data_IF_338255098607
#
_entry.id   IF_338255098607
#
_cell.length_a   1.000
_cell.length_b   1.000
_cell.length_c   1.000
_cell.angle_alpha   90.00
_cell.angle_beta   90.00
_cell.angle_gamma   90.00
#
_symmetry.space_group_name_H-M   'P 1'
#
loop_
_entity.id
_entity.type
_entity.pdbx_description
1 polymer ?
#
# COMPACT_ATOMS: atom_id res chain seq x y z
N UNK A 1 8.07 -19.98 14.30
CA UNK A 1 7.48 -18.67 14.09
C UNK A 1 8.49 -18.19 13.14
N UNK A 2 7.92 -17.91 12.00
CA UNK A 2 9.13 -17.42 10.92
C UNK A 2 9.06 -16.04 10.97
N UNK A 3 10.45 -15.90 11.40
CA UNK A 3 10.72 -14.30 11.50
C UNK A 3 11.49 -13.66 10.11
N UNK A 4 11.42 -12.76 9.54
CA UNK A 4 12.57 -12.03 8.58
C UNK A 4 13.54 -11.53 9.29
N UNK A 5 14.77 -11.67 8.55
CA UNK A 5 15.75 -10.78 8.73
C UNK A 5 15.80 -9.71 8.01
N UNK A 6 16.55 -8.37 9.17
CA UNK A 6 16.26 -7.56 8.34
C UNK A 6 17.32 -6.80 8.27
N UNK A 7 18.42 -6.55 7.03
CA UNK A 7 19.66 -5.60 6.59
C UNK A 7 19.76 -4.25 6.52
N UNK A 8 20.16 -3.99 7.46
CA UNK A 8 20.87 -2.31 7.31
C UNK A 8 21.70 -2.03 6.50
N UNK A 9 20.56 -0.91 5.44
CA UNK A 9 21.54 -0.11 4.44
C UNK A 9 21.78 1.24 4.61
N UNK A 10 22.19 2.54 4.19
CA UNK A 10 22.12 3.34 4.20
C UNK A 10 21.52 3.89 3.23
N UNK A 11 19.72 4.72 3.39
CA UNK A 11 19.44 5.21 1.85
C UNK A 11 19.10 6.63 2.29
N UNK A 12 19.46 7.68 1.61
CA UNK A 12 19.16 9.07 1.88
C UNK A 12 17.60 9.15 1.63
N UNK A 13 17.24 9.96 2.57
CA UNK A 13 16.55 10.29 2.44
C UNK A 13 15.93 11.58 1.84
N UNK A 14 14.89 11.23 0.92
CA UNK A 14 14.76 12.08 -0.31
C UNK A 14 13.39 13.11 0.08
N UNK A 15 13.61 14.80 0.02
CA UNK A 15 12.40 14.98 0.15
C UNK A 15 11.79 15.56 -0.98
N UNK A 16 10.48 15.43 -0.91
CA UNK A 16 9.33 15.88 -1.94
C UNK A 16 8.21 17.18 -1.76
N UNK A 17 8.20 17.45 -2.78
CA UNK A 17 7.74 18.47 -2.93
C UNK A 17 5.94 18.30 -4.40
N UNK A 18 5.18 18.98 -3.82
CA UNK A 18 3.75 18.88 -4.70
C UNK A 18 3.48 20.24 -5.91
N UNK A 19 3.60 19.73 -7.01
CA UNK A 19 3.39 20.78 -7.82
C UNK A 19 2.28 20.39 -8.20
N UNK A 20 1.06 21.68 -8.57
CA UNK A 20 -0.02 20.58 -8.98
C UNK A 20 -0.59 19.63 -9.07
N UNK A 21 -0.56 19.50 -7.91
CA UNK A 21 -1.44 17.82 -6.77
C UNK A 21 -0.53 16.82 -7.43
N UNK A 22 1.01 17.29 -7.88
CA UNK A 22 1.56 15.66 -8.35
C UNK A 22 3.01 15.99 -7.19
N UNK A 23 3.15 14.67 -6.58
CA UNK A 23 4.27 14.55 -5.97
C UNK A 23 5.90 14.32 -6.66
N UNK A 24 6.86 15.36 -6.56
CA UNK A 24 7.99 15.09 -7.10
C UNK A 24 8.81 14.82 -5.97
N UNK A 25 9.66 13.61 -6.47
CA UNK A 25 11.14 13.45 -5.36
C UNK A 25 12.14 14.73 -5.53
N UNK A 26 12.70 15.69 -4.46
CA UNK A 26 13.85 16.61 -4.73
C UNK A 26 15.07 16.06 -4.65
N UNK A 27 15.92 16.02 -5.90
CA UNK A 27 17.16 15.46 -5.88
C UNK A 27 17.90 16.30 -6.02
N UNK A 28 19.37 16.26 -6.30
CA UNK A 28 20.44 17.52 -6.42
C UNK A 28 20.47 17.47 -8.06
N UNK A 29 19.83 16.53 -9.16
CA UNK A 29 20.03 16.33 -10.12
C UNK A 29 18.74 17.06 -10.81
N UNK A 30 17.67 17.44 -10.05
CA UNK A 30 16.43 17.91 -10.19
C UNK A 30 15.50 17.16 -10.06
N UNK A 31 14.08 17.82 -10.42
CA UNK A 31 12.98 16.66 -9.22
C UNK A 31 12.37 15.93 -10.39
N UNK A 32 12.06 14.84 -9.92
CA UNK A 32 11.87 13.38 -10.54
C UNK A 32 10.27 12.91 -10.31
N UNK A 33 9.49 12.62 -10.92
CA UNK A 33 7.77 12.35 -10.61
C UNK A 33 7.94 11.07 -9.66
N UNK A 34 6.85 10.78 -8.63
CA UNK A 34 7.15 9.84 -8.05
C UNK A 34 6.33 8.54 -8.63
N UNK A 35 6.97 7.12 -8.49
CA UNK A 35 6.48 6.29 -9.00
C UNK A 35 4.86 5.90 -9.41
N UNK A 36 3.88 6.26 -8.54
CA UNK A 36 2.49 6.65 -8.01
C UNK A 36 2.09 7.67 -8.79
N UNK A 37 2.73 8.69 -9.37
CA UNK A 37 2.25 10.10 -10.12
C UNK A 37 2.75 9.18 -12.15
N UNK A 38 3.69 8.77 -12.12
CA UNK A 38 3.59 7.84 -13.31
C UNK A 38 3.02 7.02 -13.59
N UNK A 39 2.59 6.33 -12.90
CA UNK A 39 1.06 5.39 -13.17
C UNK A 39 -0.09 5.92 -13.22
N UNK A 40 -0.17 7.06 -12.37
CA UNK A 40 -1.40 7.45 -12.16
C UNK A 40 -1.31 8.53 -13.85
N UNK A 41 -0.81 8.68 -14.80
CA UNK A 41 -0.92 9.45 -15.98
C UNK A 41 -1.12 8.39 -17.13
N UNK A 42 -1.47 7.26 -16.40
CA UNK A 42 -2.14 6.22 -17.89
C UNK A 42 -3.51 6.63 -18.23
N UNK A 43 -3.67 6.03 -19.47
CA UNK A 43 -5.40 6.12 -19.72
C UNK A 43 -6.25 5.75 -18.73
N UNK A 44 -7.27 6.29 -18.44
CA UNK A 44 -8.17 6.14 -17.24
C UNK A 44 -9.95 6.17 -18.18
N UNK A 45 -10.30 5.99 -19.24
CA UNK A 45 -11.43 5.78 -20.04
C UNK A 45 -12.20 5.18 -19.53
N UNK A 46 -11.89 3.77 -19.38
CA UNK A 46 -12.75 2.38 -18.23
C UNK A 46 -13.10 3.05 -17.18
N UNK A 47 -11.88 3.65 -16.50
CA UNK A 47 -12.33 3.95 -15.16
C UNK A 47 -13.41 5.10 -15.36
N UNK A 48 -13.69 6.42 -16.18
CA UNK A 48 -14.54 7.38 -16.41
C UNK A 48 -15.64 7.12 -16.92
N UNK A 49 -15.60 5.80 -17.99
CA UNK A 49 -16.94 5.46 -18.61
C UNK A 49 -17.74 4.62 -17.60
N UNK A 50 -17.13 3.74 -16.54
CA UNK A 50 -17.60 3.13 -15.54
C UNK A 50 -18.60 3.95 -14.09
N UNK A 51 -17.50 5.04 -13.99
CA UNK A 51 -17.75 6.12 -13.09
C UNK A 51 -19.37 7.27 -14.00
N UNK A 52 -19.20 7.09 -14.89
CA UNK A 52 -20.54 7.50 -15.37
C UNK A 52 -21.75 6.84 -15.24
N UNK A 53 -21.38 5.35 -15.93
CA UNK A 53 -22.08 4.15 -15.76
C UNK A 53 -23.01 4.38 -14.22
N UNK A 54 -22.22 4.13 -13.07
CA UNK A 54 -23.02 3.74 -11.49
C UNK A 54 -22.91 5.44 -11.11
N UNK A 55 -22.69 5.96 -11.48
CA UNK A 55 -22.94 7.55 -10.96
C UNK A 55 -21.93 7.97 -9.66
N UNK A 56 -21.76 9.37 -9.94
CA UNK A 56 -20.94 9.85 -9.04
C UNK A 56 -20.76 9.21 -7.41
N UNK A 57 -22.03 9.45 -6.79
CA UNK A 57 -21.75 8.86 -5.24
C UNK A 57 -21.69 7.62 -5.10
N UNK A 58 -22.30 6.29 -5.81
CA UNK A 58 -21.79 4.73 -5.97
C UNK A 58 -20.13 4.90 -6.06
N UNK A 59 -19.44 5.48 -7.05
CA UNK A 59 -18.48 5.64 -7.45
C UNK A 59 -17.51 5.87 -6.25
N UNK A 60 -17.58 7.15 -5.82
CA UNK A 60 -16.92 7.74 -4.33
C UNK A 60 -17.34 6.59 -3.35
N UNK A 61 -17.95 5.84 -2.95
CA UNK A 61 -18.46 5.05 -1.89
C UNK A 61 -17.68 3.84 -2.19
N UNK A 62 -17.30 2.97 -3.21
CA UNK A 62 -16.72 2.30 -3.75
C UNK A 62 -14.89 2.23 -3.64
N UNK A 63 -14.60 3.57 -4.14
CA UNK A 63 -13.33 4.01 -3.81
C UNK A 63 -12.59 4.29 -2.80
N UNK A 64 -13.25 5.14 -2.01
CA UNK A 64 -13.44 4.77 -0.47
C UNK A 64 -12.96 3.60 0.53
N UNK A 65 -14.41 2.99 0.27
CA UNK A 65 -14.57 1.74 0.68
C UNK A 65 -13.08 1.04 0.46
N UNK A 66 -12.48 0.37 -0.67
CA UNK A 66 -11.65 0.08 -1.55
C UNK A 66 -10.25 0.74 -1.01
N UNK A 67 -10.39 1.77 -0.85
CA UNK A 67 -8.68 2.59 -0.49
C UNK A 67 -8.44 2.36 0.91
N UNK A 68 -9.75 2.17 1.87
CA UNK A 68 -9.89 1.78 3.46
C UNK A 68 -9.57 0.48 3.48
N UNK A 69 -10.00 -0.53 2.72
CA UNK A 69 -9.28 -1.92 2.90
C UNK A 69 -8.44 -2.01 2.63
N UNK A 70 -7.81 -1.59 1.28
CA UNK A 70 -5.86 -1.72 0.86
C UNK A 70 -5.21 -1.21 2.06
N UNK A 71 -5.75 0.14 2.58
CA UNK A 71 -4.19 0.75 3.39
C UNK A 71 -4.44 -0.26 4.98
N UNK A 72 -5.73 -0.84 5.23
CA UNK A 72 -5.25 -2.26 6.27
C UNK A 72 -4.52 -3.09 5.57
N UNK A 73 -4.65 -3.84 4.63
CA UNK A 73 -3.93 -5.03 4.41
C UNK A 73 -2.56 -4.73 4.11
N UNK A 74 -2.38 -3.01 3.92
CA UNK A 74 -0.72 -2.65 3.73
C UNK A 74 -0.05 -2.66 4.93
N UNK A 75 -1.06 -2.59 6.02
CA UNK A 75 -0.37 -2.25 7.06
C UNK A 75 -0.24 -3.94 7.63
N UNK A 76 -1.05 -4.63 7.48
CA UNK A 76 -0.78 -5.68 7.89
C UNK A 76 0.28 -6.44 7.11
N UNK A 77 0.64 -6.28 6.17
CA UNK A 77 1.94 -6.53 5.26
C UNK A 77 2.96 -5.85 6.16
N UNK A 78 3.32 -4.95 6.28
CA UNK A 78 4.05 -4.22 6.83
C UNK A 78 4.77 -4.49 8.07
N UNK A 79 3.46 -4.70 9.26
CA UNK A 79 3.84 -5.58 10.34
C UNK A 79 4.08 -7.00 10.22
N UNK A 80 3.53 -7.91 9.67
CA UNK A 80 4.50 -9.15 9.31
C UNK A 80 5.76 -9.05 8.99
N UNK A 81 6.17 -8.36 7.92
CA UNK A 81 7.34 -8.02 7.32
C UNK A 81 8.50 -7.79 8.64
N UNK A 82 7.68 -6.97 9.18
CA UNK A 82 8.42 -5.96 10.65
C UNK A 82 8.69 -7.10 11.69
N UNK A 83 8.02 -8.17 11.70
CA UNK A 83 8.11 -9.37 12.92
C UNK A 83 7.28 -8.44 13.50
N UNK A 84 6.26 -8.28 13.24
CA UNK A 84 5.44 -7.61 14.61
C UNK A 84 4.42 -8.68 14.53
N UNK A 85 3.72 -9.37 15.95
CA UNK A 85 2.73 -10.47 15.57
C UNK A 85 1.66 -9.77 16.32
N UNK A 86 0.30 -10.25 15.65
CA UNK A 86 -1.09 -9.48 16.01
C UNK A 86 -1.83 -10.59 15.73
N UNK A 87 -2.45 -11.11 16.87
CA UNK A 87 -3.51 -12.10 16.91
C UNK A 87 -5.08 -11.55 16.34
N UNK A 88 -4.59 -11.56 14.64
CA UNK A 88 -6.32 -11.48 14.17
C UNK A 88 -7.31 -11.78 14.40
N UNK A 89 -7.36 -13.67 14.31
CA UNK A 89 -8.83 -13.82 14.98
C UNK A 89 -9.31 -13.14 16.15
N UNK A 90 -8.37 -13.05 17.55
CA UNK A 90 -9.16 -12.56 18.43
C UNK A 90 -9.61 -11.06 18.11
N UNK A 91 -9.14 -10.15 17.30
CA UNK A 91 -8.93 -8.97 16.92
C UNK A 91 -10.49 -8.72 16.03
N UNK A 92 -10.99 -10.09 15.39
CA UNK A 92 -12.20 -9.87 14.79
C UNK A 92 -13.70 -9.96 15.36
N UNK A 93 -13.31 -10.74 16.87
CA UNK A 93 -14.78 -10.75 17.94
C UNK A 93 -14.53 -9.71 17.85
N UNK A 94 -13.58 -8.70 18.28
CA UNK A 94 -13.76 -7.33 18.78
C UNK A 94 -14.49 -6.25 17.56
N UNK A 95 -13.56 -6.58 16.27
CA UNK A 95 -13.63 -5.72 15.11
C UNK A 95 -14.47 -6.36 14.12
N UNK A 96 -15.36 -7.03 13.47
CA UNK A 96 -15.63 -7.55 12.36
C UNK A 96 -15.08 -6.81 11.09
N UNK A 97 -15.42 -5.21 11.10
CA UNK A 97 -14.66 -4.67 10.07
C UNK A 97 -13.07 -5.45 9.67
N UNK A 98 -12.40 -6.17 10.24
CA UNK A 98 -11.55 -6.77 9.53
C UNK A 98 -11.48 -7.92 9.31
N UNK A 99 -12.17 -8.51 9.41
CA UNK A 99 -12.56 -9.78 8.59
C UNK A 99 -11.68 -9.57 6.82
N UNK A 100 -12.53 -8.63 5.90
CA UNK A 100 -11.62 -8.92 5.08
C UNK A 100 -10.07 -8.64 4.19
N UNK A 101 -10.12 -7.56 4.94
CA UNK A 101 -8.58 -7.35 4.80
C UNK A 101 -7.30 -8.28 5.51
N UNK A 102 -8.11 -9.16 6.67
CA UNK A 102 -7.14 -10.21 6.99
C UNK A 102 -7.11 -11.63 5.89
N UNK A 103 -8.28 -11.51 5.45
CA UNK A 103 -8.19 -12.83 4.03
C UNK A 103 -7.85 -12.50 3.25
N UNK A 104 -7.41 -11.37 2.56
CA UNK A 104 -6.56 -10.49 1.85
C UNK A 104 -5.18 -11.06 2.24
N UNK A 105 -4.74 -10.33 3.04
CA UNK A 105 -3.19 -10.80 4.19
C UNK A 105 -2.74 -11.93 3.73
N UNK A 106 -3.96 -12.52 4.44
CA UNK A 106 -3.25 -14.25 4.37
C UNK A 106 -3.23 -14.66 3.39
N UNK A 107 -3.78 -14.63 1.84
CA UNK A 107 -3.52 -15.07 0.65
C UNK A 107 -2.48 -14.48 0.30
N UNK A 108 -1.78 -13.57 0.52
CA UNK A 108 -0.48 -12.98 0.32
C UNK A 108 0.40 -13.27 1.13
N UNK A 109 0.35 -13.25 2.19
CA UNK A 109 0.78 -14.36 3.08
C UNK A 109 1.71 -15.28 2.43
N UNK A 110 0.47 -16.35 2.62
CA UNK A 110 0.92 -17.94 1.90
C UNK A 110 1.61 -17.78 0.85
N UNK A 111 1.41 -16.86 0.12
CA UNK A 111 1.35 -17.28 -1.72
C UNK A 111 2.78 -16.07 -1.66
N UNK A 112 2.98 -15.30 -1.44
CA UNK A 112 4.08 -14.35 -2.07
C UNK A 112 4.93 -14.29 -0.60
N UNK A 113 4.62 -13.95 0.51
CA UNK A 113 5.50 -12.98 1.68
C UNK A 113 5.87 -13.90 2.47
N UNK A 114 5.58 -15.09 2.15
CA UNK A 114 6.31 -16.22 3.06
C UNK A 114 7.67 -16.73 2.40
N UNK A 115 7.90 -16.31 0.87
CA UNK A 115 8.75 -16.41 0.33
C UNK A 115 10.31 -15.03 0.18
N UNK A 116 9.65 -14.18 1.14
CA UNK A 116 10.95 -13.21 1.22
C UNK A 116 11.91 -13.57 2.61
N UNK A 117 13.10 -13.57 2.19
CA UNK A 117 13.72 -14.18 3.20
C UNK A 117 14.28 -12.65 3.82
N UNK A 118 15.12 -11.78 3.16
CA UNK A 118 15.98 -10.51 3.89
C UNK A 118 15.38 -9.31 3.50
N UNK A 119 15.16 -8.57 4.14
CA UNK A 119 14.59 -7.28 3.90
C UNK A 119 15.91 -6.06 4.32
N UNK A 120 16.01 -5.37 2.92
CA UNK A 120 17.02 -4.15 3.29
C UNK A 120 16.27 -3.16 3.56
N UNK A 121 15.01 -2.86 2.86
CA UNK A 121 14.25 -1.67 2.49
C UNK A 121 12.87 -1.49 2.83
N UNK A 122 11.81 -0.75 3.54
CA UNK A 122 10.72 -1.18 3.60
C UNK A 122 10.13 0.08 3.93
N UNK A 123 9.28 0.62 3.28
CA UNK A 123 8.50 1.51 2.63
C UNK A 123 9.33 2.82 2.94
N UNK A 124 10.65 2.89 1.76
CA UNK A 124 12.26 3.68 2.08
C UNK A 124 11.47 4.46 0.24
N UNK A 125 11.99 5.59 0.62
CA UNK A 125 11.94 6.81 -0.11
C UNK A 125 13.41 6.29 -1.78
N UNK A 126 12.72 5.91 -2.36
CA UNK A 126 14.07 5.30 -3.31
C UNK A 126 14.44 6.48 -4.53
#
# INVERSE_FOLDING_TARGET
MMSFNHVSIEIPELKTKTINKKRFYVTPKGYYPSITTVLSNRKKEGLWEWRKRVGADVANYVARTAAARGTKVHHMCEDYLNNVHVDWPQKFEEHKKHFLPYALFRELREKALCNINNIYAQEAGL
#
